data_IF_058865631052
#
_entry.id   IF_058865631052
#
_cell.length_a   1.000
_cell.length_b   1.000
_cell.length_c   1.000
_cell.angle_alpha   90.00
_cell.angle_beta   90.00
_cell.angle_gamma   90.00
#
_symmetry.space_group_name_H-M   'P 1'
#
loop_
_entity.id
_entity.type
_entity.pdbx_description
1 polymer ?
#
# COMPACT_ATOMS: atom_id res chain seq x y z
N UNK A 1 16.84 -15.54 -12.91
CA UNK A 1 15.57 -14.63 -13.63
C UNK A 1 15.15 -14.14 -12.59
N UNK A 2 14.79 -12.52 -13.20
CA UNK A 2 14.21 -11.91 -12.16
C UNK A 2 12.69 -11.88 -11.91
N UNK A 3 12.20 -12.17 -10.73
CA UNK A 3 11.08 -12.14 -11.07
C UNK A 3 9.79 -11.30 -11.60
N UNK A 4 8.68 -11.25 -12.07
CA UNK A 4 7.71 -10.51 -13.11
C UNK A 4 7.32 -9.39 -12.66
N UNK A 5 7.75 -8.06 -13.12
CA UNK A 5 6.96 -6.58 -12.25
C UNK A 5 5.66 -7.09 -11.44
N UNK A 6 5.29 -6.41 -10.25
CA UNK A 6 3.98 -6.37 -9.65
C UNK A 6 3.50 -5.08 -9.59
N UNK A 7 2.38 -4.66 -8.88
CA UNK A 7 1.92 -3.52 -8.76
C UNK A 7 1.26 -3.96 -7.32
N UNK A 8 1.89 -3.12 -6.34
CA UNK A 8 1.43 -3.17 -5.25
C UNK A 8 0.47 -1.83 -5.08
N UNK A 9 -0.91 -1.88 -4.25
CA UNK A 9 -2.08 -1.12 -4.04
C UNK A 9 -2.16 -1.32 -2.86
N UNK A 10 -1.94 0.42 -2.33
CA UNK A 10 -2.47 0.66 -0.69
C UNK A 10 -3.59 1.60 -1.12
N UNK A 11 -4.83 0.94 -0.65
CA UNK A 11 -5.83 1.68 -0.35
C UNK A 11 -5.75 2.40 1.09
N UNK A 12 -6.38 3.51 1.31
CA UNK A 12 -6.27 3.83 3.27
C UNK A 12 -7.60 4.81 2.88
N UNK A 13 -8.80 4.47 3.68
CA UNK A 13 -9.67 5.23 3.69
C UNK A 13 -9.01 6.53 4.85
N UNK A 14 -9.18 7.73 4.47
CA UNK A 14 -8.94 8.94 5.10
C UNK A 14 -9.80 9.31 6.16
N UNK A 15 -11.33 8.83 6.30
CA UNK A 15 -12.29 9.20 7.16
C UNK A 15 -11.76 8.52 8.66
N UNK A 16 -10.93 6.78 8.47
CA UNK A 16 -10.72 6.49 9.85
C UNK A 16 -9.38 6.97 10.10
N UNK A 17 -8.87 8.27 9.77
CA UNK A 17 -7.62 8.61 10.15
C UNK A 17 -8.34 9.73 11.47
N UNK A 18 -7.36 9.59 12.56
CA UNK A 18 -7.39 10.69 13.92
C UNK A 18 -6.60 11.84 13.64
N UNK A 19 -5.56 11.79 13.19
CA UNK A 19 -4.79 12.91 12.75
C UNK A 19 -4.16 13.22 11.58
N UNK A 20 -3.86 12.50 10.92
CA UNK A 20 -3.63 12.25 9.74
C UNK A 20 -4.46 13.05 8.25
N UNK A 21 -3.89 14.30 7.51
CA UNK A 21 -5.01 14.27 6.38
C UNK A 21 -4.57 13.98 5.05
N UNK A 22 -4.77 14.04 4.21
CA UNK A 22 -4.69 13.77 3.02
C UNK A 22 -3.18 13.81 2.23
N UNK A 23 -3.11 15.04 2.77
CA UNK A 23 -1.63 15.85 2.18
C UNK A 23 0.09 15.10 2.87
N UNK A 24 -0.19 14.89 3.86
CA UNK A 24 0.30 13.53 5.31
C UNK A 24 0.03 12.00 4.51
N UNK A 25 -0.39 11.93 4.05
CA UNK A 25 -0.67 10.42 3.13
C UNK A 25 0.18 10.45 1.81
N UNK A 26 -0.40 11.46 0.95
CA UNK A 26 0.40 11.71 -0.35
C UNK A 26 2.07 12.27 0.23
N UNK A 27 2.55 12.54 0.99
CA UNK A 27 3.66 12.73 1.87
C UNK A 27 4.97 11.65 1.98
N UNK A 28 3.87 10.17 2.40
CA UNK A 28 4.17 9.23 2.92
C UNK A 28 4.89 8.35 1.32
N UNK A 29 3.74 8.49 0.65
CA UNK A 29 3.49 8.20 -0.86
C UNK A 29 5.23 8.31 -1.83
N UNK A 30 4.94 10.00 -1.74
CA UNK A 30 6.51 10.36 -2.20
C UNK A 30 7.69 10.10 -1.16
N UNK A 31 7.61 9.57 -0.49
CA UNK A 31 8.84 8.99 0.21
C UNK A 31 9.14 7.62 -0.52
N UNK A 32 8.08 6.84 -1.26
CA UNK A 32 8.22 5.69 -1.94
C UNK A 32 8.92 6.10 -3.41
N UNK A 33 8.45 7.22 -4.00
CA UNK A 33 8.82 7.89 -4.84
C UNK A 33 10.55 8.03 -4.99
N UNK A 34 11.40 6.73 -4.99
CA UNK A 34 12.64 7.02 -5.14
C UNK A 34 13.06 6.41 -6.47
N UNK A 35 14.52 5.77 -6.65
CA UNK A 35 15.12 5.28 -7.96
C UNK A 35 14.54 3.80 -8.07
N UNK A 36 13.79 3.13 -6.86
CA UNK A 36 13.85 1.81 -7.14
C UNK A 36 12.11 1.33 -7.50
N UNK A 37 11.35 1.76 -7.75
CA UNK A 37 10.16 1.95 -8.16
C UNK A 37 10.24 2.46 -9.73
N UNK A 38 9.42 1.66 -10.28
CA UNK A 38 9.18 1.81 -12.20
C UNK A 38 8.34 3.22 -12.11
N UNK A 39 7.12 2.98 -11.10
CA UNK A 39 5.84 4.20 -10.86
C UNK A 39 5.39 4.09 -9.85
N UNK A 40 5.47 5.15 -9.44
CA UNK A 40 4.34 5.68 -8.08
C UNK A 40 3.03 6.17 -8.90
N UNK A 41 2.15 6.32 -8.50
CA UNK A 41 1.13 7.23 -8.54
C UNK A 41 -0.26 7.15 -7.47
N UNK A 42 -0.82 7.99 -7.36
CA UNK A 42 -1.73 8.20 -6.16
C UNK A 42 -3.13 8.68 -7.00
N UNK A 43 -4.43 8.09 -6.75
CA UNK A 43 -5.62 8.72 -7.14
C UNK A 43 -6.47 8.68 -5.96
N UNK A 44 -7.57 9.64 -5.95
CA UNK A 44 -8.29 9.85 -4.94
C UNK A 44 -10.02 9.53 -5.46
N UNK A 45 -10.64 9.11 -4.87
CA UNK A 45 -12.60 8.55 -5.26
C UNK A 45 -13.15 8.90 -3.79
N UNK A 46 -14.38 9.02 -3.95
CA UNK A 46 -15.18 8.86 -3.06
C UNK A 46 -16.08 7.70 -2.58
N UNK A 47 -16.19 6.95 -4.07
CA UNK A 47 -17.53 5.85 -4.24
C UNK A 47 -17.54 5.06 -2.91
N UNK A 48 -18.19 4.65 -2.01
CA UNK A 48 -18.62 4.23 -0.66
C UNK A 48 -17.62 4.54 0.52
N UNK A 49 -17.05 6.20 0.49
CA UNK A 49 -16.57 6.92 1.54
C UNK A 49 -14.77 7.38 0.91
N UNK A 50 -14.64 8.19 1.13
CA UNK A 50 -13.05 8.57 0.91
C UNK A 50 -12.50 7.60 0.54
N UNK A 51 -11.47 7.48 -0.41
CA UNK A 51 -10.29 6.70 -0.80
C UNK A 51 -8.75 7.35 -1.11
N UNK A 52 -7.64 6.91 -0.93
CA UNK A 52 -6.44 7.00 -1.87
C UNK A 52 -6.16 6.14 -1.87
N UNK A 53 -6.20 5.87 -3.21
CA UNK A 53 -5.60 4.38 -3.93
C UNK A 53 -4.19 4.55 -3.68
N UNK A 54 -3.01 4.37 -3.69
CA UNK A 54 -1.25 4.29 -4.18
C UNK A 54 -1.06 3.02 -4.88
N UNK A 55 -0.94 3.34 -6.12
CA UNK A 55 -0.58 2.19 -6.99
C UNK A 55 1.39 2.66 -7.49
N UNK A 56 2.00 1.25 -6.83
CA UNK A 56 3.59 1.11 -6.95
C UNK A 56 3.67 -0.18 -7.58
N UNK A 57 4.52 0.39 -9.21
CA UNK A 57 4.79 -0.65 -10.22
C UNK A 57 6.50 -0.74 -9.45
N UNK A 58 6.94 -2.83 -9.76
CA UNK A 58 8.22 -3.12 -9.05
C UNK A 58 8.85 -4.13 -9.94
N UNK A 59 9.88 -3.59 -10.70
CA UNK A 59 10.11 -5.34 -10.73
C UNK A 59 11.14 -5.75 -9.88
N UNK A 60 11.25 -5.41 -8.29
CA UNK A 60 12.14 -5.92 -7.22
C UNK A 60 10.62 -5.72 -6.72
N UNK A 61 9.72 -6.73 -6.34
CA UNK A 61 8.43 -7.03 -5.76
C UNK A 61 8.85 -7.28 -4.20
N UNK A 62 9.71 -8.00 -3.87
CA UNK A 62 9.71 -7.90 -2.24
C UNK A 62 10.73 -7.48 -1.63
N UNK A 63 11.02 -6.29 -2.70
CA UNK A 63 12.49 -5.21 -1.96
C UNK A 63 11.05 -4.36 -1.59
N UNK A 64 9.98 -4.14 -2.37
CA UNK A 64 9.29 -3.09 -2.51
C UNK A 64 7.93 -3.35 -1.32
N UNK A 65 7.59 -4.68 -1.43
CA UNK A 65 7.16 -4.85 0.02
C UNK A 65 7.58 -4.50 1.28
N UNK A 66 9.44 -5.07 1.63
CA UNK A 66 9.82 -5.00 2.83
C UNK A 66 9.91 -3.40 3.13
N UNK A 67 9.47 -2.36 1.81
CA UNK A 67 10.14 -0.82 2.38
C UNK A 67 8.33 -0.24 2.55
N UNK A 68 7.35 -1.36 1.77
CA UNK A 68 6.15 -0.73 2.69
C UNK A 68 5.36 -1.00 3.71
N UNK A 69 6.02 -2.12 4.06
CA UNK A 69 5.79 -2.44 5.53
C UNK A 69 6.74 -1.77 6.05
N UNK A 70 7.67 -1.47 5.97
CA UNK A 70 8.64 -0.05 6.95
C UNK A 70 7.98 0.72 6.74
N UNK A 71 7.79 1.12 5.91
CA UNK A 71 7.02 2.92 6.06
C UNK A 71 5.51 3.32 6.51
N UNK A 72 4.48 2.36 5.62
CA UNK A 72 3.42 2.63 6.14
C UNK A 72 2.91 1.16 7.06
N UNK A 73 3.53 0.45 7.72
CA UNK A 73 2.53 -0.79 9.04
C UNK A 73 4.04 -0.35 9.90
N UNK A 74 5.15 0.13 10.04
CA UNK A 74 6.32 0.21 10.90
C UNK A 74 4.95 1.23 12.31
N UNK A 75 6.08 0.74 13.46
CA UNK A 75 5.24 1.31 14.89
C UNK A 75 5.73 2.86 15.37
N UNK A 76 5.92 3.72 14.36
CA UNK A 76 5.90 5.12 14.08
C UNK A 76 4.40 5.72 14.12
N UNK A 77 4.40 6.62 14.56
CA UNK A 77 3.27 7.37 14.71
C UNK A 77 1.99 7.65 13.25
N UNK A 78 3.04 7.89 12.36
CA UNK A 78 2.76 7.82 10.94
C UNK A 78 2.03 6.65 10.55
N UNK A 79 2.95 5.69 10.63
CA UNK A 79 2.87 4.50 10.23
C UNK A 79 1.70 3.23 11.14
N UNK A 80 1.40 4.44 11.97
CA UNK A 80 0.16 3.33 13.07
C UNK A 80 -0.88 3.89 12.65
N UNK A 81 -1.23 5.02 12.47
CA UNK A 81 -2.18 5.86 11.72
C UNK A 81 -2.81 4.93 9.85
N UNK A 82 -1.91 5.02 9.50
CA UNK A 82 -1.93 4.74 8.32
C UNK A 82 -2.26 3.27 7.91
N UNK A 83 -1.39 2.26 9.27
CA UNK A 83 -1.38 0.80 9.41
C UNK A 83 -3.13 0.52 9.64
N UNK A 84 -3.48 1.36 10.16
CA UNK A 84 -5.11 1.01 10.93
C UNK A 84 -6.50 1.55 10.52
N UNK A 85 -5.86 2.27 9.14
CA UNK A 85 -7.18 2.76 7.92
C UNK A 85 -6.86 2.23 6.55
N UNK A 86 -5.67 1.08 6.57
CA UNK A 86 -5.60 0.99 5.33
C UNK A 86 -5.35 -0.91 5.03
N UNK A 87 -5.68 -1.10 3.59
CA UNK A 87 -5.47 -2.48 3.13
C UNK A 87 -4.56 -2.55 1.93
N UNK A 88 -3.72 -3.61 1.85
CA UNK A 88 -2.45 -3.59 0.90
C UNK A 88 -2.30 -4.52 0.59
N UNK A 89 -2.42 -4.58 -0.78
CA UNK A 89 -2.64 -5.61 -1.84
C UNK A 89 -1.41 -5.95 -3.08
N UNK A 90 -1.15 -7.10 -3.38
CA UNK A 90 -0.44 -6.75 -4.84
C UNK A 90 -0.85 -7.74 -5.76
N UNK A 91 -0.92 -8.09 -6.90
CA UNK A 91 -1.26 -8.09 -8.00
C UNK A 91 -0.70 -9.79 -8.11
N UNK A 92 -1.68 -10.73 -8.45
CA UNK A 92 -0.62 -12.40 -8.29
C UNK A 92 0.07 -12.48 -9.59
N UNK A 93 0.18 -13.77 -10.36
CA UNK A 93 0.25 -13.80 -11.53
C UNK A 93 -0.61 -13.57 -12.63
N UNK A 94 -2.17 -13.50 -12.38
CA UNK A 94 -3.25 -13.44 -13.32
C UNK A 94 -3.21 -12.01 -12.87
N UNK A 95 -2.73 -11.38 -12.26
CA UNK A 95 -3.05 -9.64 -11.90
C UNK A 95 -3.85 -9.63 -11.18
N UNK A 96 -4.86 -8.89 -11.00
CA UNK A 96 -5.98 -8.90 -10.08
C UNK A 96 -7.00 -9.97 -9.38
N UNK A 97 -7.10 -10.57 -10.33
CA UNK A 97 -8.00 -12.50 -9.98
C UNK A 97 -7.36 -13.31 -8.90
N UNK A 98 -6.30 -12.71 -8.83
CA UNK A 98 -5.10 -13.81 -7.88
C UNK A 98 -4.29 -12.85 -6.75
N UNK A 99 -4.70 -11.39 -6.98
CA UNK A 99 -3.96 -10.75 -5.72
C UNK A 99 -3.58 -11.51 -4.63
N UNK A 100 -2.81 -11.15 -3.56
CA UNK A 100 -2.18 -11.61 -2.20
C UNK A 100 -2.74 -10.16 -1.61
N UNK A 101 -3.06 -10.46 -0.45
CA UNK A 101 -3.63 -9.56 0.76
C UNK A 101 -2.76 -9.55 1.52
N UNK A 102 -2.05 -8.65 1.56
CA UNK A 102 -0.76 -8.19 2.78
C UNK A 102 -1.08 -7.76 3.84
N UNK A 103 -2.10 -6.57 3.77
CA UNK A 103 -2.03 -6.34 5.11
C UNK A 103 -3.97 -6.08 4.62
N UNK A 104 -4.26 -5.96 5.81
CA UNK A 104 -5.30 -5.31 6.33
C UNK A 104 -6.15 -4.80 8.22
N UNK A 105 -6.40 -3.68 7.46
CA UNK A 105 -6.83 -2.79 8.99
C UNK A 105 -7.94 -3.66 9.88
N UNK A 106 -8.70 -4.53 9.37
CA UNK A 106 -9.48 -5.45 10.19
C UNK A 106 -8.73 -6.85 10.25
N UNK A 107 -8.20 -7.08 11.85
CA UNK A 107 -7.06 -8.08 12.12
C UNK A 107 -8.02 -9.54 12.22
N UNK A 108 -9.29 -9.76 11.85
CA UNK A 108 -10.16 -10.69 11.39
C UNK A 108 -9.64 -11.23 10.30
N UNK A 109 -9.15 -10.64 9.52
CA UNK A 109 -8.89 -11.19 7.99
C UNK A 109 -7.76 -11.66 7.90
N UNK A 110 -8.08 -12.90 6.96
CA UNK A 110 -6.45 -14.04 6.79
C UNK A 110 -5.71 -12.96 5.71
N UNK A 111 -4.62 -12.78 6.37
CA UNK A 111 -3.35 -12.63 5.10
C UNK A 111 -2.64 -13.43 4.60
N UNK A 112 -1.77 -12.93 3.31
CA UNK A 112 -1.17 -13.91 2.48
C UNK A 112 0.34 -13.56 3.22
N UNK A 113 0.75 -14.77 2.54
CA UNK A 113 2.31 -14.16 3.06
C UNK A 113 2.67 -13.67 1.39
N UNK A 114 3.78 -12.53 0.98
CA UNK A 114 5.06 -12.49 0.24
C UNK A 114 6.27 -13.00 0.76
N UNK A 115 6.20 -13.97 0.06
CA UNK A 115 7.79 -14.65 -0.08
C UNK A 115 8.97 -13.54 -0.59
#
# INVERSE_FOLDING_TARGET
MSAPAKTFLIHVQPDQLLALDELDILNVAKRLELEWVEECSATMGDDDGRYINIHIHSNSPAETWARIADLFLGTDFLSTEIRISSIVTVTGDAGWDDYLLLHHFDPSEELDQYA
#
